data_IF_835143576724
#
_entry.id   IF_835143576724
#
_cell.length_a   1.000
_cell.length_b   1.000
_cell.length_c   1.000
_cell.angle_alpha   90.00
_cell.angle_beta   90.00
_cell.angle_gamma   90.00
#
_symmetry.space_group_name_H-M   'P 1'
#
loop_
_entity.id
_entity.type
_entity.pdbx_description
1 polymer ?
#
# COMPACT_ATOMS: atom_id res chain seq x y z
N UNK A 1 -10.78 14.34 7.10
CA UNK A 1 -11.63 15.74 6.05
C UNK A 1 -10.91 16.89 5.49
N UNK A 2 -10.93 16.78 3.97
CA UNK A 2 -10.74 18.07 3.63
C UNK A 2 -11.35 19.32 3.80
N UNK A 3 -10.36 20.17 4.27
CA UNK A 3 -10.56 21.65 4.60
C UNK A 3 -11.45 22.20 3.54
N UNK A 4 -12.89 22.98 3.39
CA UNK A 4 -13.26 23.96 2.37
C UNK A 4 -12.14 24.85 1.72
N UNK A 5 -11.25 25.85 2.76
CA UNK A 5 -10.49 26.50 2.63
C UNK A 5 -8.72 25.87 2.39
N UNK A 6 -8.42 24.44 2.17
CA UNK A 6 -6.88 23.73 1.84
C UNK A 6 -6.51 24.21 0.25
N UNK A 7 -5.22 24.44 0.96
CA UNK A 7 -4.37 24.40 -0.64
C UNK A 7 -3.74 23.27 -1.24
N UNK A 8 -3.31 23.14 -2.20
CA UNK A 8 -2.46 22.05 -2.76
C UNK A 8 -1.34 21.49 -1.99
N UNK A 9 -0.96 20.45 -1.30
CA UNK A 9 -0.48 19.65 -0.78
C UNK A 9 -0.78 19.86 0.74
N UNK A 10 -1.77 20.17 1.13
CA UNK A 10 -1.85 19.91 2.99
C UNK A 10 -2.85 18.95 2.89
N UNK A 11 -3.48 18.02 1.72
CA UNK A 11 -4.18 16.88 1.75
C UNK A 11 -3.53 15.62 1.51
N UNK A 12 -2.31 15.78 1.66
CA UNK A 12 -1.47 14.32 1.80
C UNK A 12 -0.86 14.28 0.68
N UNK A 13 0.98 13.80 0.95
CA UNK A 13 1.64 13.34 -0.43
C UNK A 13 1.97 12.11 0.02
N UNK A 14 1.36 11.31 -1.27
CA UNK A 14 1.81 9.65 -1.34
C UNK A 14 3.27 9.36 -2.03
N UNK A 15 4.35 8.54 -1.65
CA UNK A 15 5.11 7.95 -2.72
C UNK A 15 4.94 6.51 -1.98
N UNK A 16 5.20 5.42 -3.62
CA UNK A 16 4.65 4.29 -3.84
C UNK A 16 5.81 3.74 -4.52
N UNK A 17 6.75 3.06 -4.14
CA UNK A 17 7.74 2.00 -4.50
C UNK A 17 7.54 0.63 -4.73
N UNK A 18 7.45 0.56 -6.18
CA UNK A 18 7.29 -0.82 -6.63
C UNK A 18 7.39 -0.86 -8.29
N UNK A 19 7.06 -2.39 -8.53
CA UNK A 19 7.60 -2.59 -9.80
C UNK A 19 8.18 -3.64 -10.11
N UNK A 20 8.68 -4.43 -10.97
CA UNK A 20 9.98 -5.40 -11.53
C UNK A 20 10.04 -5.59 -12.80
N UNK A 21 10.80 -5.86 -14.07
CA UNK A 21 10.85 -6.45 -14.93
C UNK A 21 8.98 -6.88 -15.68
N UNK A 22 8.65 -8.00 -14.65
CA UNK A 22 7.38 -8.33 -14.93
C UNK A 22 5.90 -7.76 -14.70
N UNK A 23 6.37 -7.26 -13.13
CA UNK A 23 5.25 -7.09 -12.90
C UNK A 23 5.25 -5.07 -12.71
N UNK A 24 4.61 -4.32 -13.80
CA UNK A 24 4.23 -2.69 -14.03
C UNK A 24 3.34 -2.49 -13.29
N UNK A 25 1.80 -3.38 -13.32
CA UNK A 25 0.54 -2.68 -12.71
C UNK A 25 0.52 -2.73 -11.11
N UNK A 26 1.35 -3.62 -10.34
CA UNK A 26 0.99 -3.50 -9.20
C UNK A 26 1.17 -1.93 -8.63
N UNK A 27 2.52 -1.31 -8.63
CA UNK A 27 2.72 0.21 -8.42
C UNK A 27 1.57 0.91 -8.88
N UNK A 28 1.30 0.95 -9.52
CA UNK A 28 0.20 1.83 -10.41
C UNK A 28 -1.17 1.23 -9.72
N UNK A 29 -1.72 0.26 -9.63
CA UNK A 29 -2.89 0.00 -8.91
C UNK A 29 -3.06 0.81 -7.60
N UNK A 30 -1.53 0.74 -6.45
CA UNK A 30 -1.07 1.54 -5.53
C UNK A 30 -1.63 2.91 -5.62
N UNK A 31 -1.49 3.33 -6.62
CA UNK A 31 -0.93 4.78 -6.83
C UNK A 31 -2.21 5.44 -6.91
N UNK A 32 -3.26 4.73 -7.93
CA UNK A 32 -4.74 5.18 -8.36
C UNK A 32 -5.28 4.36 -7.27
N UNK A 33 -5.20 3.73 -6.38
CA UNK A 33 -5.80 3.62 -5.22
C UNK A 33 -5.65 5.15 -4.18
N UNK A 34 -4.30 5.40 -4.21
CA UNK A 34 -3.95 6.55 -3.19
C UNK A 34 -4.67 7.71 -3.92
N UNK A 35 -5.04 7.92 -5.35
CA UNK A 35 -5.47 9.12 -5.95
C UNK A 35 -6.68 9.13 -5.61
N UNK A 36 -7.33 7.95 -5.82
CA UNK A 36 -8.85 7.79 -5.00
C UNK A 36 -9.27 7.83 -3.74
N UNK A 37 -8.10 8.06 -2.68
CA UNK A 37 -8.52 8.22 -1.21
C UNK A 37 -8.94 10.27 -1.93
N UNK A 38 -8.12 10.93 -2.33
CA UNK A 38 -8.30 12.49 -2.74
C UNK A 38 -6.92 12.64 -2.12
N UNK A 39 -5.47 12.62 -1.59
CA UNK A 39 -4.44 13.46 -1.37
C UNK A 39 -4.16 13.76 -2.99
N UNK A 40 -3.53 14.92 -2.45
CA UNK A 40 -3.02 16.04 -3.09
C UNK A 40 -1.64 16.02 -4.15
N UNK A 41 -0.87 15.04 -3.61
CA UNK A 41 0.53 14.43 -4.62
C UNK A 41 0.72 13.08 -4.19
N UNK A 42 0.93 12.28 -5.43
CA UNK A 42 1.28 11.08 -5.69
C UNK A 42 3.01 11.08 -6.64
N UNK A 43 3.53 10.60 -5.85
CA UNK A 43 5.05 10.00 -6.63
C UNK A 43 5.28 8.83 -6.92
N UNK A 44 5.38 8.29 -8.00
CA UNK A 44 6.05 6.71 -8.08
C UNK A 44 6.99 6.54 -8.81
N UNK A 45 7.82 5.31 -7.88
CA UNK A 45 8.82 4.75 -8.34
C UNK A 45 8.59 3.59 -9.09
N UNK A 46 9.29 3.47 -10.15
CA UNK A 46 9.03 2.02 -10.52
C UNK A 46 10.20 1.86 -12.11
N UNK A 47 10.41 0.92 -12.09
CA UNK A 47 11.77 0.60 -12.70
C UNK A 47 11.87 1.40 -14.02
N UNK A 48 12.94 1.38 -14.49
CA UNK A 48 13.17 2.55 -15.59
C UNK A 48 12.54 2.35 -16.96
N UNK A 49 12.43 0.94 -17.41
CA UNK A 49 11.83 0.38 -17.94
C UNK A 49 9.84 0.44 -17.94
N UNK A 50 9.67 0.89 -17.39
CA UNK A 50 8.15 1.30 -17.25
C UNK A 50 7.68 2.68 -16.79
N UNK A 51 8.51 3.48 -16.36
CA UNK A 51 8.13 4.74 -16.64
C UNK A 51 7.24 5.76 -17.37
N UNK A 52 7.64 5.10 -18.79
CA UNK A 52 6.43 5.77 -20.01
C UNK A 52 4.99 5.15 -19.54
N UNK A 53 5.06 3.82 -18.98
CA UNK A 53 3.23 3.67 -18.37
C UNK A 53 2.60 4.26 -17.44
N UNK A 54 3.79 4.37 -16.32
CA UNK A 54 3.69 5.28 -14.89
C UNK A 54 2.81 6.73 -15.46
N UNK A 55 3.57 7.29 -16.19
CA UNK A 55 3.14 8.61 -16.95
C UNK A 55 1.92 8.66 -17.86
N UNK A 56 1.34 7.51 -18.05
CA UNK A 56 0.11 7.35 -19.33
C UNK A 56 -1.17 7.31 -18.34
N UNK A 57 -0.85 6.39 -17.18
CA UNK A 57 -1.95 6.13 -16.26
C UNK A 57 -2.61 7.36 -15.38
N UNK A 58 -2.36 8.02 -15.14
CA UNK A 58 -2.45 9.29 -14.55
C UNK A 58 -1.41 10.60 -14.60
N UNK A 59 -1.98 11.61 -15.61
CA UNK A 59 -1.75 13.26 -15.67
C UNK A 59 -1.44 13.59 -14.10
N UNK A 60 -1.49 13.11 -12.83
CA UNK A 60 -1.50 13.48 -11.59
C UNK A 60 -0.24 12.87 -10.91
N UNK A 61 0.69 11.79 -11.71
CA UNK A 61 1.60 11.08 -10.85
C UNK A 61 2.63 11.38 -11.73
N UNK A 62 3.59 11.61 -10.30
CA UNK A 62 4.86 12.08 -10.50
C UNK A 62 5.79 10.92 -10.83
N UNK A 63 5.99 10.37 -11.89
CA UNK A 63 6.57 9.55 -12.21
C UNK A 63 8.33 9.61 -11.98
N UNK A 64 9.50 8.70 -11.04
CA UNK A 64 10.50 8.36 -10.62
C UNK A 64 10.70 7.25 -11.36
N UNK A 65 12.09 7.28 -11.16
CA UNK A 65 12.61 5.48 -11.53
C UNK A 65 13.57 5.31 -10.37
N UNK A 66 13.77 3.72 -10.67
CA UNK A 66 15.30 3.25 -10.06
C UNK A 66 15.74 2.17 -10.93
N UNK A 67 16.95 1.52 -10.72
CA UNK A 67 17.71 0.35 -11.57
C UNK A 67 18.02 1.05 -12.69
N UNK A 68 17.76 0.23 -14.24
CA UNK A 68 18.30 0.71 -15.59
C UNK A 68 17.02 0.29 -16.50
N UNK A 69 17.66 0.62 -17.68
CA UNK A 69 16.72 -0.36 -18.91
C UNK A 69 17.22 -2.09 -18.92
N UNK A 70 17.70 -2.47 -18.37
CA UNK A 70 17.96 -4.01 -18.43
C UNK A 70 17.80 -4.35 -16.98
N UNK A 71 17.88 -3.88 -16.34
CA UNK A 71 17.90 -4.28 -14.33
C UNK A 71 16.60 -3.54 -13.54
N UNK A 72 15.71 -3.89 -12.76
CA UNK A 72 14.94 -3.61 -11.76
C UNK A 72 16.01 -3.68 -10.44
N UNK A 73 16.85 -3.82 -10.50
CA UNK A 73 17.76 -3.37 -8.97
C UNK A 73 17.88 -2.11 -8.90
N UNK A 74 17.14 -2.17 -7.23
CA UNK A 74 17.31 -0.69 -6.41
C UNK A 74 18.30 -0.64 -5.95
N UNK A 75 19.90 -0.03 -6.82
CA UNK A 75 21.04 0.32 -6.67
C UNK A 75 21.13 1.54 -4.82
N UNK A 76 22.37 1.51 -4.66
CA UNK A 76 22.45 2.72 -3.13
C UNK A 76 22.30 4.02 -3.67
N UNK A 77 22.35 4.39 -4.83
CA UNK A 77 22.06 6.08 -5.17
C UNK A 77 20.78 5.84 -5.43
N UNK A 78 19.91 4.86 -5.63
CA UNK A 78 18.59 5.01 -6.09
C UNK A 78 18.37 4.89 -4.62
N UNK A 79 18.48 3.87 -3.68
CA UNK A 79 17.83 4.59 -2.37
C UNK A 79 18.09 5.40 -1.62
N UNK A 80 19.28 5.89 -2.06
CA UNK A 80 19.31 7.62 -1.40
C UNK A 80 18.99 8.77 -1.60
N UNK A 81 17.99 8.65 -3.32
CA UNK A 81 17.08 9.61 -3.80
C UNK A 81 15.91 8.78 -3.27
N UNK A 82 15.47 8.17 -3.04
CA UNK A 82 13.92 7.71 -3.01
C UNK A 82 13.69 7.84 -1.29
N UNK A 83 15.14 7.97 -0.66
CA UNK A 83 14.67 8.27 1.43
C UNK A 83 14.67 9.51 1.05
N UNK A 84 15.66 10.03 0.45
CA UNK A 84 15.77 12.13 0.25
C UNK A 84 14.57 12.45 -0.14
N UNK A 85 13.31 11.61 -0.88
CA UNK A 85 12.02 12.51 -1.49
C UNK A 85 11.07 11.41 -0.10
N UNK A 86 11.19 10.26 0.14
CA UNK A 86 10.50 10.25 1.34
C UNK A 86 10.39 11.17 2.79
N UNK A 87 11.76 11.76 2.59
CA UNK A 87 11.59 12.63 3.97
C UNK A 87 10.62 13.47 3.63
N UNK A 88 10.18 14.05 2.71
CA UNK A 88 9.23 15.14 2.42
C UNK A 88 7.80 14.14 2.21
N UNK A 89 7.29 13.42 2.65
CA UNK A 89 6.21 12.68 2.26
C UNK A 89 5.09 12.17 3.62
N UNK A 90 4.56 12.17 3.51
CA UNK A 90 2.99 12.01 4.75
C UNK A 90 3.14 10.59 4.99
N UNK A 91 2.99 9.68 3.91
CA UNK A 91 3.68 8.25 4.19
C UNK A 91 3.60 7.67 2.44
N UNK A 92 4.09 6.84 2.78
CA UNK A 92 5.11 5.68 1.67
C UNK A 92 4.03 4.10 1.40
N UNK A 93 4.18 3.57 -0.20
CA UNK A 93 4.05 2.00 -0.10
C UNK A 93 5.36 1.38 -0.51
N UNK A 94 5.52 0.13 0.08
CA UNK A 94 6.65 -0.34 -0.25
C UNK A 94 6.78 -1.64 -0.34
N UNK A 95 6.48 -2.09 -1.75
CA UNK A 95 6.89 -3.82 -1.95
C UNK A 95 5.88 -4.32 -2.76
N UNK A 96 4.97 -3.55 -3.42
CA UNK A 96 3.59 -3.98 -4.56
C UNK A 96 4.83 -4.55 -5.97
N UNK A 97 4.72 -5.48 -6.52
CA UNK A 97 5.19 -5.99 -7.56
C UNK A 97 6.43 -5.96 -7.46
N UNK A 98 7.73 -5.67 -6.16
CA UNK A 98 9.29 -5.57 -6.53
C UNK A 98 9.77 -7.00 -6.77
N UNK A 99 10.83 -7.19 -7.20
CA UNK A 99 11.39 -8.25 -7.42
C UNK A 99 12.09 -8.75 -5.92
N UNK A 100 12.37 -10.05 -5.83
CA UNK A 100 12.23 -10.72 -4.90
C UNK A 100 13.69 -11.88 -4.60
N UNK A 101 15.18 -11.35 -5.74
CA UNK A 101 16.21 -11.91 -5.96
C UNK A 101 16.79 -11.26 -4.47
N UNK A 102 17.94 -11.91 -3.37
CA UNK A 102 18.87 -11.46 -2.75
C UNK A 102 18.93 -10.14 -2.98
N UNK A 103 19.53 -9.38 -3.72
CA UNK A 103 19.66 -7.90 -3.87
C UNK A 103 19.14 -7.08 -3.54
N UNK A 104 17.56 -7.35 -4.31
CA UNK A 104 16.55 -6.54 -4.14
C UNK A 104 15.93 -6.70 -2.83
N UNK A 105 15.48 -7.79 -2.37
CA UNK A 105 15.40 -7.95 -0.64
C UNK A 105 16.66 -7.54 -0.42
N UNK A 106 17.49 -7.39 0.16
CA UNK A 106 18.82 -6.38 0.94
C UNK A 106 18.69 -5.22 0.79
N UNK A 107 18.12 -4.40 -0.79
CA UNK A 107 17.75 -3.18 -0.88
C UNK A 107 16.59 -2.82 -0.20
N UNK A 108 14.92 -3.58 -0.15
CA UNK A 108 14.37 -3.53 0.23
C UNK A 108 14.42 -3.34 1.96
N UNK A 109 15.02 -4.01 2.35
CA UNK A 109 15.55 -4.31 4.20
C UNK A 109 15.72 -2.90 4.28
N UNK A 110 16.67 -2.31 3.73
CA UNK A 110 17.43 -1.02 3.82
C UNK A 110 16.88 0.09 3.69
N UNK A 111 15.89 0.14 2.28
CA UNK A 111 14.96 1.36 2.70
C UNK A 111 13.81 0.97 3.80
N UNK A 112 13.63 -0.08 4.30
CA UNK A 112 12.26 -0.01 5.59
C UNK A 112 13.22 0.71 6.74
N UNK A 113 14.40 -0.04 7.14
CA UNK A 113 15.02 0.49 7.93
C UNK A 113 15.36 1.97 7.78
N UNK A 114 15.67 2.92 7.11
CA UNK A 114 16.03 4.02 6.29
C UNK A 114 15.09 5.21 6.53
N UNK A 115 13.39 4.22 5.84
CA UNK A 115 12.06 5.05 5.65
C UNK A 115 11.71 6.21 7.00
N UNK A 116 11.68 7.69 6.27
CA UNK A 116 11.41 8.74 7.75
C UNK A 116 9.68 8.66 7.91
N UNK A 117 9.24 8.33 7.05
CA UNK A 117 7.77 8.49 6.56
C UNK A 117 6.82 7.34 7.53
N UNK A 118 5.64 7.36 7.73
CA UNK A 118 4.47 6.35 7.63
C UNK A 118 4.37 5.47 6.51
N UNK A 119 4.56 3.81 6.93
CA UNK A 119 4.85 3.41 5.60
C UNK A 119 3.87 2.42 5.66
N UNK A 120 3.34 1.57 4.39
CA UNK A 120 2.56 0.63 3.97
C UNK A 120 3.70 -0.38 3.41
N UNK A 121 3.87 -1.71 3.85
CA UNK A 121 4.26 -2.46 3.84
C UNK A 121 3.51 -3.90 3.00
N UNK A 122 3.47 -4.07 1.59
CA UNK A 122 2.78 -5.09 1.01
C UNK A 122 3.47 -5.82 0.09
N UNK A 123 3.24 -6.91 -0.30
CA UNK A 123 3.83 -7.75 -1.18
C UNK A 123 5.34 -8.14 -0.91
N UNK A 124 6.19 -7.83 -2.09
CA UNK A 124 7.66 -8.55 -1.69
C UNK A 124 8.36 -7.86 -0.64
N UNK A 125 7.51 -6.71 -0.06
CA UNK A 125 8.83 -6.27 0.89
C UNK A 125 8.11 -7.04 2.16
N UNK A 126 7.23 -7.73 2.43
CA UNK A 126 6.66 -9.26 3.82
C UNK A 126 7.92 -9.61 3.59
N UNK A 127 8.72 -10.11 4.76
CA UNK A 127 10.04 -10.47 4.58
C UNK A 127 10.14 -11.16 5.81
N UNK A 128 11.21 -12.54 6.19
CA UNK A 128 11.20 -12.72 8.04
C UNK A 128 12.13 -11.20 8.73
N UNK A 129 12.89 -10.37 7.53
CA UNK A 129 13.37 -9.21 7.97
C UNK A 129 12.51 -7.96 8.48
N UNK A 130 11.48 -8.06 7.73
CA UNK A 130 10.19 -7.07 7.98
C UNK A 130 10.08 -6.04 9.22
N UNK A 131 9.49 -7.10 9.66
CA UNK A 131 9.21 -6.62 11.25
C UNK A 131 10.43 -5.59 12.20
N UNK A 132 11.63 -6.08 11.98
CA UNK A 132 12.67 -5.67 12.90
C UNK A 132 13.43 -4.34 12.13
N UNK A 133 13.29 -4.07 10.77
CA UNK A 133 13.26 -3.18 10.27
C UNK A 133 12.60 -2.11 10.85
N UNK A 134 10.70 -2.19 10.56
CA UNK A 134 10.30 -1.89 11.05
C UNK A 134 9.91 -1.09 12.74
N UNK A 135 11.03 -1.56 13.57
CA UNK A 135 10.90 -1.23 14.74
C UNK A 135 10.91 0.11 15.21
N UNK A 136 9.75 1.13 15.91
CA UNK A 136 9.81 2.08 16.14
C UNK A 136 9.18 2.71 14.73
N UNK A 137 8.99 2.29 14.29
CA UNK A 137 8.21 3.05 13.35
C UNK A 137 6.70 3.09 12.79
N UNK A 138 6.16 4.13 12.51
CA UNK A 138 4.72 4.01 12.09
C UNK A 138 3.96 3.20 10.96
N UNK A 139 4.52 1.83 11.01
CA UNK A 139 3.73 0.96 10.05
C UNK A 139 2.80 0.41 10.03
N UNK A 140 2.21 -0.11 8.95
CA UNK A 140 0.94 -0.84 8.35
C UNK A 140 1.99 -1.72 7.64
N UNK A 141 1.63 -3.60 7.98
CA UNK A 141 1.83 -4.41 7.09
C UNK A 141 1.13 -4.58 6.84
N UNK A 142 0.77 -5.48 5.45
CA UNK A 142 -0.89 -5.84 4.42
C UNK A 142 -0.52 -7.20 4.14
N UNK A 143 0.00 -8.31 5.18
CA UNK A 143 0.19 -9.79 4.83
C UNK A 143 -1.38 -10.38 4.05
N UNK A 144 -1.17 -11.07 3.49
CA UNK A 144 -2.46 -12.25 3.48
C UNK A 144 -1.56 -13.94 4.24
N UNK A 145 -2.15 -14.77 4.54
CA UNK A 145 -1.78 -16.28 5.05
C UNK A 145 -0.05 -16.65 4.61
N UNK A 146 -0.19 -16.52 3.50
CA UNK A 146 0.89 -17.14 3.00
C UNK A 146 2.13 -16.19 3.05
N UNK A 147 2.09 -15.12 2.94
CA UNK A 147 2.85 -13.89 3.25
C UNK A 147 3.34 -13.81 4.63
N UNK A 148 2.23 -14.19 5.50
CA UNK A 148 2.57 -14.39 7.10
C UNK A 148 3.09 -15.67 7.41
N UNK A 149 3.38 -16.73 6.63
CA UNK A 149 4.25 -17.86 6.61
C UNK A 149 5.60 -17.37 6.14
N UNK A 150 5.78 -16.48 5.02
CA UNK A 150 7.52 -15.79 4.47
C UNK A 150 7.47 -14.83 5.72
N UNK A 151 6.68 -14.38 6.75
CA UNK A 151 7.43 -13.16 7.82
C UNK A 151 7.88 -14.68 8.65
N UNK A 152 7.42 -15.19 9.00
CA UNK A 152 7.44 -16.59 10.25
C UNK A 152 6.48 -15.99 11.16
N UNK A 153 5.22 -15.72 10.78
CA UNK A 153 4.40 -15.21 11.80
C UNK A 153 3.02 -16.05 11.92
N UNK A 154 2.52 -16.62 13.19
CA UNK A 154 1.33 -17.30 12.71
C UNK A 154 0.53 -16.67 13.35
N UNK A 155 -1.07 -17.01 12.36
CA UNK A 155 -2.03 -16.30 12.49
C UNK A 155 -2.43 -15.57 13.93
N UNK A 156 -2.00 -16.74 14.79
CA UNK A 156 -2.69 -16.60 15.91
C UNK A 156 -1.73 -15.69 16.84
N UNK A 157 -0.33 -15.47 16.65
CA UNK A 157 0.31 -14.77 17.22
C UNK A 157 0.36 -13.35 16.81
N UNK A 158 -0.37 -12.67 15.85
CA UNK A 158 -0.38 -11.21 15.27
C UNK A 158 -0.53 -10.43 16.47
N UNK A 159 -1.40 -10.44 17.15
CA UNK A 159 -1.56 -9.38 18.28
C UNK A 159 -0.51 -9.24 19.18
N UNK A 160 0.36 -10.33 19.45
CA UNK A 160 1.46 -9.89 20.28
C UNK A 160 2.88 -9.79 19.33
N UNK A 161 3.15 -9.68 18.10
CA UNK A 161 3.61 -9.05 17.45
C UNK A 161 3.53 -7.96 16.55
N UNK A 162 2.33 -7.44 17.22
CA UNK A 162 1.97 -6.02 16.98
C UNK A 162 2.50 -5.50 17.79
N UNK A 163 1.84 -5.94 18.82
CA UNK A 163 2.58 -4.90 20.07
C UNK A 163 4.72 -4.84 20.48
N UNK A 164 4.50 -6.29 20.03
CA UNK A 164 5.99 -6.26 20.24
C UNK A 164 6.93 -5.30 18.84
N UNK A 165 6.87 -5.07 17.93
CA UNK A 165 7.33 -4.57 17.08
C UNK A 165 6.04 -2.71 16.78
N UNK A 166 5.59 -2.84 17.58
CA UNK A 166 4.75 -1.31 16.99
C UNK A 166 4.00 -1.14 15.93
N UNK A 167 3.32 -2.00 15.05
CA UNK A 167 3.06 -1.96 14.02
C UNK A 167 1.78 -2.51 13.86
N UNK A 168 0.87 -1.88 12.62
CA UNK A 168 -0.49 -2.21 13.03
C UNK A 168 -0.48 -3.62 11.65
N UNK A 169 -1.41 -4.65 12.12
CA UNK A 169 -1.63 -5.47 10.79
C UNK A 169 -3.31 -5.19 9.98
N UNK A 170 -2.47 -5.32 8.70
CA UNK A 170 -4.21 -5.96 8.16
C UNK A 170 -4.23 -7.14 7.27
N UNK A 171 -4.31 -7.85 7.99
CA UNK A 171 -4.49 -9.55 7.46
C UNK A 171 -5.71 -9.63 6.79
N UNK A 172 -5.19 -10.19 5.08
CA UNK A 172 -6.27 -9.53 4.02
C UNK A 172 -6.99 -11.70 4.02
N UNK A 173 -7.91 -11.89 4.22
CA UNK A 173 -8.61 -12.62 3.83
C UNK A 173 -10.13 -12.62 3.23
N UNK A 174 -10.53 -14.11 3.37
CA UNK A 174 -12.32 -13.67 2.98
C UNK A 174 -12.96 -12.81 4.33
N UNK A 175 -12.55 -12.71 5.48
CA UNK A 175 -13.00 -11.25 6.10
C UNK A 175 -11.12 -10.71 6.60
N UNK A 176 -11.26 -9.49 6.55
CA UNK A 176 -10.18 -8.95 6.73
C UNK A 176 -10.12 -9.01 8.62
N UNK A 177 -8.73 -8.93 9.02
CA UNK A 177 -8.74 -8.52 10.73
C UNK A 177 -7.58 -7.13 10.26
N UNK A 178 -8.00 -6.19 11.31
CA UNK A 178 -7.30 -5.35 11.51
C UNK A 178 -6.63 -5.39 12.81
N UNK A 179 -5.34 -5.66 13.21
CA UNK A 179 -4.69 -5.90 14.65
C UNK A 179 -3.60 -4.11 14.60
N UNK A 180 -4.40 -3.59 15.60
CA UNK A 180 -3.10 -2.31 16.19
C UNK A 180 -2.13 -2.62 16.96
N UNK A 181 -1.56 -1.41 16.58
CA UNK A 181 0.05 -1.55 17.64
C UNK A 181 -0.22 -2.19 19.06
N UNK A 182 -1.28 -1.99 19.82
CA UNK A 182 -1.98 -2.47 20.96
C UNK A 182 -2.27 -3.75 20.92
N UNK A 183 -2.30 -4.46 20.37
CA UNK A 183 -3.01 -6.07 19.58
C UNK A 183 -4.66 -6.17 19.76
N UNK A 184 -4.84 -4.91 19.82
CA UNK A 184 -6.39 -4.97 19.73
C UNK A 184 -7.08 -5.53 18.14
N UNK A 185 -7.93 -6.71 18.09
CA UNK A 185 -8.10 -6.96 16.66
C UNK A 185 -9.94 -6.28 16.34
N UNK A 186 -10.07 -6.16 14.80
CA UNK A 186 -11.30 -5.65 14.89
C UNK A 186 -11.29 -6.57 13.29
N UNK A 187 -12.25 -7.05 13.05
CA UNK A 187 -13.04 -8.00 11.97
C UNK A 187 -13.49 -7.69 11.42
N UNK A 188 -13.08 -7.37 9.59
CA UNK A 188 -14.22 -6.27 8.98
C UNK A 188 -14.45 -7.31 7.88
N UNK A 189 -16.07 -7.65 7.63
CA UNK A 189 -16.86 -8.27 7.03
C UNK A 189 -17.11 -7.91 6.01
N UNK A 190 -17.95 -8.54 4.30
CA UNK A 190 -17.89 -7.98 3.19
C UNK A 190 -17.18 -8.48 2.62
N UNK A 191 -17.38 -8.28 1.32
CA UNK A 191 -16.56 -8.24 -0.18
C UNK A 191 -16.85 -9.79 -0.21
N UNK A 192 -16.47 -9.72 -1.47
CA UNK A 192 -16.78 -11.52 -2.65
C UNK A 192 -15.32 -11.62 -3.49
N UNK A 193 -15.77 -13.51 -3.70
CA UNK A 193 -14.83 -14.30 -4.80
C UNK A 193 -14.52 -13.05 -5.29
N UNK A 194 -15.08 -12.11 -6.42
CA UNK A 194 -14.30 -10.96 -7.35
C UNK A 194 -13.11 -10.61 -7.14
N UNK A 195 -13.34 -10.04 -5.83
CA UNK A 195 -11.95 -9.43 -5.43
C UNK A 195 -10.46 -9.98 -4.78
N UNK A 196 -10.49 -11.43 -5.59
CA UNK A 196 -9.64 -12.05 -5.76
C UNK A 196 -8.84 -11.87 -6.94
N UNK A 197 -9.67 -10.89 -7.35
CA UNK A 197 -8.65 -10.45 -9.02
C UNK A 197 -7.40 -9.81 -8.80
N UNK A 198 -6.46 -9.88 -9.57
CA UNK A 198 -5.00 -9.48 -9.81
C UNK A 198 -5.04 -7.80 -8.77
N UNK A 199 -4.10 -7.50 -8.28
CA UNK A 199 -3.90 -5.58 -7.86
C UNK A 199 -5.00 -5.31 -6.64
N UNK A 200 -5.79 -6.34 -6.63
CA UNK A 200 -6.77 -5.30 -5.18
C UNK A 200 -6.12 -5.59 -3.58
N UNK A 201 -4.98 -6.73 -3.77
CA UNK A 201 -4.28 -6.32 -2.58
C UNK A 201 -3.30 -4.97 -2.78
N UNK A 202 -2.69 -4.51 -3.71
CA UNK A 202 -1.98 -3.60 -3.86
C UNK A 202 -2.80 -2.32 -3.68
N UNK A 203 -4.09 -2.15 -4.22
CA UNK A 203 -4.71 -1.36 -4.59
C UNK A 203 -5.29 -0.82 -2.68
N UNK A 204 -5.66 -1.82 -2.30
CA UNK A 204 -5.73 -2.09 -0.55
C UNK A 204 -4.49 -1.01 -0.19
N UNK A 205 -3.15 -1.62 -0.23
CA UNK A 205 -2.35 -1.16 0.87
C UNK A 205 -2.00 0.93 -0.40
N UNK A 206 -2.56 1.46 -1.31
CA UNK A 206 -2.34 2.15 -2.18
C UNK A 206 -3.11 2.84 -1.09
N UNK A 207 -4.50 2.70 -1.22
CA UNK A 207 -5.55 3.03 -0.16
C UNK A 207 -5.40 3.75 1.08
N UNK A 208 -5.06 2.60 1.90
CA UNK A 208 -4.04 2.31 2.88
C UNK A 208 -3.13 3.96 3.03
N UNK A 209 -2.44 3.79 2.56
CA UNK A 209 -1.45 4.91 2.67
C UNK A 209 -1.87 6.24 2.47
N UNK A 210 -3.14 6.47 1.68
CA UNK A 210 -3.59 7.77 0.87
C UNK A 210 -4.28 8.32 2.05
N UNK A 211 -5.15 7.61 3.14
CA UNK A 211 -5.51 7.66 4.22
C UNK A 211 -4.75 7.86 5.48
N UNK A 212 -3.67 7.31 5.20
CA UNK A 212 -2.45 7.50 6.41
C UNK A 212 -1.80 9.39 5.81
N UNK A 213 -1.39 9.61 4.65
CA UNK A 213 -1.45 10.80 4.33
C UNK A 213 -2.47 11.93 4.63
N UNK A 214 -3.57 11.50 4.76
CA UNK A 214 -4.40 12.47 5.07
C UNK A 214 -4.85 12.64 6.29
N UNK A 215 -3.87 12.24 7.40
CA UNK A 215 -3.89 12.49 8.74
C UNK A 215 -4.62 10.92 9.48
N UNK A 216 -5.27 10.06 8.93
CA UNK A 216 -5.72 8.94 10.12
C UNK A 216 -4.61 7.87 10.55
N UNK A 217 -5.24 7.56 11.94
CA UNK A 217 -4.08 6.75 12.47
C UNK A 217 -3.87 5.73 11.70
N UNK A 218 -3.15 4.37 11.40
CA UNK A 218 -3.01 3.35 10.95
C UNK A 218 -4.05 2.61 10.95
N UNK A 219 -4.60 2.10 12.10
CA UNK A 219 -5.36 1.37 12.33
C UNK A 219 -7.09 1.52 11.74
N UNK A 220 -7.86 3.04 11.85
CA UNK A 220 -8.93 3.45 11.08
C UNK A 220 -8.56 3.52 9.43
N UNK A 221 -6.99 3.77 9.22
CA UNK A 221 -7.10 4.06 7.52
C UNK A 221 -6.67 2.27 7.20
N UNK A 222 -6.61 1.61 8.08
CA UNK A 222 -6.69 0.25 7.43
C UNK A 222 -8.33 -0.02 7.54
N UNK A 223 -8.80 0.22 8.66
CA UNK A 223 -10.50 0.04 8.32
C UNK A 223 -11.34 0.11 7.72
N UNK A 224 -10.95 2.26 7.17
CA UNK A 224 -11.67 2.70 6.26
C UNK A 224 -11.52 1.93 4.52
N UNK A 225 -9.66 1.97 4.36
CA UNK A 225 -9.40 0.95 3.13
C UNK A 225 -10.11 -0.29 2.97
N UNK A 226 -10.43 -1.39 4.17
CA UNK A 226 -10.68 -2.40 3.50
C UNK A 226 -12.09 -2.53 3.48
N UNK A 227 -13.17 -1.45 4.09
CA UNK A 227 -14.65 -1.44 4.39
C UNK A 227 -14.70 -0.91 2.81
N UNK A 228 -13.91 0.79 2.21
CA UNK A 228 -14.46 0.60 0.79
C UNK A 228 -14.04 -0.26 -0.08
N UNK A 229 -12.87 -1.23 -0.16
CA UNK A 229 -12.46 -2.01 -1.10
C UNK A 229 -13.29 -3.14 -1.09
N UNK A 230 -13.94 -3.74 0.27
CA UNK A 230 -14.84 -5.02 -0.01
C UNK A 230 -16.66 -4.21 -0.23
N UNK A 231 -17.21 -3.05 0.10
CA UNK A 231 -18.33 -2.81 -0.63
C UNK A 231 -18.22 -1.92 -1.83
N UNK A 232 -17.10 -1.67 -2.55
CA UNK A 232 -17.12 -1.71 -4.04
C UNK A 232 -17.27 -2.67 -4.92
N UNK A 233 -16.34 -3.85 -4.05
CA UNK A 233 -16.30 -4.94 -5.05
C UNK A 233 -17.91 -5.68 -4.69
N UNK A 234 -19.12 -5.23 -3.51
CA UNK A 234 -20.36 -5.72 -3.28
C UNK A 234 -21.04 -5.21 -4.38
N UNK A 235 -20.92 -3.72 -4.31
CA UNK A 235 -21.90 -3.06 -5.61
C UNK A 235 -21.24 -3.82 -6.93
N UNK A 236 -20.00 -4.21 -7.12
CA UNK A 236 -19.97 -4.41 -8.68
C UNK A 236 -20.40 -5.69 -8.88
N UNK A 237 -20.22 -6.63 -7.69
CA UNK A 237 -20.88 -7.86 -7.77
C UNK A 237 -22.51 -8.11 -8.16
N UNK A 238 -22.91 -6.92 -7.41
CA UNK A 238 -24.35 -6.56 -7.86
C UNK A 238 -24.71 -6.11 -9.14
N UNK A 239 -23.82 -5.04 -9.94
CA UNK A 239 -24.23 -4.73 -11.28
C UNK A 239 -23.83 -5.64 -12.29
N UNK A 240 -22.68 -6.42 -11.94
CA UNK A 240 -21.90 -7.57 -13.08
C UNK A 240 -21.29 -8.91 -12.72
N UNK A 241 -22.09 -9.60 -11.43
CA UNK A 241 -21.41 -10.85 -11.65
C UNK A 241 -19.96 -10.54 -10.59
N UNK A 242 -19.02 -11.51 -10.79
CA UNK A 242 -17.55 -11.51 -10.45
C UNK A 242 -16.79 -10.96 -11.63
N UNK A 243 -17.36 -10.49 -12.81
CA UNK A 243 -16.60 -9.50 -14.08
C UNK A 243 -16.09 -8.56 -13.66
N UNK A 244 -15.74 -8.16 -13.20
CA UNK A 244 -14.98 -6.89 -12.78
C UNK A 244 -13.86 -6.72 -12.62
N UNK A 245 -12.89 -5.49 -12.84
CA UNK A 245 -11.59 -5.62 -12.30
C UNK A 245 -10.79 -4.78 -10.77
N UNK A 246 -10.26 -4.98 -11.01
CA UNK A 246 -8.80 -4.27 -10.16
C UNK A 246 -9.44 -2.82 -10.52
N UNK A 247 -9.52 -2.27 -11.41
CA UNK A 247 -9.55 -0.46 -11.77
C UNK A 247 -10.85 -0.48 -12.11
N UNK A 248 -12.11 -0.85 -12.00
CA UNK A 248 -13.32 -0.53 -11.49
C UNK A 248 -13.78 -0.49 -9.98
N UNK A 249 -12.75 -1.41 -8.99
CA UNK A 249 -13.31 -1.28 -7.83
C UNK A 249 -12.01 0.24 -7.41
N UNK A 250 -11.22 0.16 -7.93
CA UNK A 250 -10.33 1.72 -7.59
C UNK A 250 -11.66 2.93 -7.56
N UNK A 251 -12.32 2.83 -8.79
CA UNK A 251 -13.43 3.55 -9.54
C UNK A 251 -14.79 4.07 -8.93
N UNK A 252 -14.71 3.26 -7.58
CA UNK A 252 -16.19 3.26 -6.65
C UNK A 252 -15.20 3.69 -5.92
N UNK A 253 -14.10 3.40 -4.90
CA UNK A 253 -13.51 4.00 -3.71
C UNK A 253 -13.98 5.33 -3.24
N UNK A 254 -14.20 6.44 -4.14
CA UNK A 254 -14.43 8.10 -3.94
C UNK A 254 -15.54 7.44 -2.93
N UNK A 255 -16.87 6.83 -3.71
CA UNK A 255 -18.08 6.90 -3.20
C UNK A 255 -18.56 5.94 -1.81
N UNK A 256 -17.75 5.13 -1.80
CA UNK A 256 -17.69 4.39 -0.70
C UNK A 256 -16.69 5.24 0.67
N UNK A 257 -15.82 6.03 0.48
CA UNK A 257 -15.06 6.67 1.28
C UNK A 257 -16.18 7.71 1.82
N UNK A 258 -16.86 8.60 0.88
CA UNK A 258 -17.92 9.52 1.35
C UNK A 258 -19.24 9.07 2.32
N UNK A 259 -19.39 7.67 1.64
CA UNK A 259 -20.47 7.07 3.07
C UNK A 259 -19.61 6.86 4.04
N UNK A 260 -18.31 6.58 4.05
CA UNK A 260 -17.58 6.00 5.60
C UNK A 260 -17.22 6.93 6.61
N UNK A 261 -17.31 8.53 5.78
CA UNK A 261 -16.69 9.37 6.58
C UNK A 261 -17.72 10.38 6.87
N UNK A 262 -19.08 10.66 6.27
CA UNK A 262 -20.21 11.22 5.83
C UNK A 262 -20.68 10.66 7.93
#
# INVERSE_FOLDING_TARGET
MRSPSSHKGENGSVAIIGGSQFQHGAPLFSALAAESSGVDLIFVFTPVMHVEIAKQVSLNFQAHTFGSERSDEISSDDRAIITELLATMDSCVIGPGLARDAKNLASIRTLLEECPCPCVVDASALQLTTLAALRGKHAVVTPHLGELERMNVAPNEVPEVAKKFGCTFLLKGHEDTVVDEHGNSTVIKGGNAGLTVGGTGDALAGLTAGLIAQGHVPQEACRFASTAIKRAGDLLFTEKGYAYTTREVIGKIPMMLKELVS
#
